data_IF_052231862849
#
_entry.id   IF_052231862849
#
_cell.length_a   1.000
_cell.length_b   1.000
_cell.length_c   1.000
_cell.angle_alpha   90.00
_cell.angle_beta   90.00
_cell.angle_gamma   90.00
#
_symmetry.space_group_name_H-M   'P 1'
#
loop_
_entity.id
_entity.type
_entity.pdbx_description
1 polymer ?
#
# COMPACT_ATOMS: atom_id res chain seq x y z
N UNK A 1 13.59 28.56 6.08
CA UNK A 1 13.78 27.26 7.13
C UNK A 1 12.32 27.40 7.85
N UNK A 2 11.28 27.01 8.22
CA UNK A 2 10.13 27.28 8.67
C UNK A 2 10.73 26.03 10.15
N UNK A 3 11.40 27.13 10.93
CA UNK A 3 11.34 26.32 12.49
C UNK A 3 10.59 26.40 13.64
N UNK A 4 9.54 26.76 13.56
CA UNK A 4 8.30 26.80 14.40
C UNK A 4 7.40 27.19 13.33
N UNK A 5 6.02 26.20 13.62
CA UNK A 5 4.61 26.61 13.49
C UNK A 5 3.48 27.00 14.63
N UNK A 6 3.19 27.89 15.12
CA UNK A 6 1.92 28.18 15.68
C UNK A 6 0.78 28.31 15.56
N UNK A 7 -0.05 27.68 15.81
CA UNK A 7 -1.28 27.33 16.09
C UNK A 7 -2.16 27.42 16.86
N UNK A 8 -3.27 29.07 16.62
CA UNK A 8 -4.31 29.08 18.20
C UNK A 8 -5.08 28.52 17.81
N UNK A 9 -5.78 27.95 19.19
CA UNK A 9 -6.85 26.78 19.16
C UNK A 9 -7.82 27.34 20.45
N UNK A 10 -9.04 27.22 20.48
CA UNK A 10 -10.18 27.63 21.59
C UNK A 10 -11.25 26.51 21.21
N UNK A 11 -12.12 26.13 22.32
CA UNK A 11 -13.40 25.67 22.23
C UNK A 11 -14.45 26.55 21.94
N UNK A 12 -14.20 27.78 22.90
CA UNK A 12 -15.49 28.53 22.31
C UNK A 12 -15.18 30.28 22.81
N UNK A 13 -15.25 31.32 21.82
CA UNK A 13 -15.10 32.39 21.68
C UNK A 13 -14.25 33.39 22.86
N UNK A 14 -14.87 32.52 23.96
CA UNK A 14 -13.94 33.40 25.28
C UNK A 14 -13.11 32.69 26.05
N UNK A 15 -13.01 31.23 25.44
CA UNK A 15 -11.82 30.75 26.08
C UNK A 15 -10.75 30.88 25.96
N UNK A 16 -9.78 30.54 26.98
CA UNK A 16 -8.26 31.26 26.54
C UNK A 16 -7.64 30.39 25.26
N UNK A 17 -7.10 31.34 24.59
CA UNK A 17 -6.19 30.55 23.56
C UNK A 17 -4.85 29.54 23.92
N UNK A 18 -5.13 28.11 23.41
CA UNK A 18 -4.09 27.04 23.58
C UNK A 18 -3.44 27.51 22.91
N UNK A 19 -2.47 27.73 22.93
CA UNK A 19 -0.85 27.87 21.70
C UNK A 19 -0.30 26.26 21.27
N UNK A 20 -0.69 26.08 19.87
CA UNK A 20 -0.05 24.63 19.93
C UNK A 20 1.15 24.90 18.84
N UNK A 21 2.63 24.66 19.48
CA UNK A 21 3.77 24.89 18.87
C UNK A 21 4.52 23.48 17.80
N UNK A 22 4.40 23.49 16.96
CA UNK A 22 5.37 22.57 16.18
C UNK A 22 6.30 22.76 15.73
N UNK A 23 7.77 22.27 16.08
CA UNK A 23 8.96 22.90 16.29
C UNK A 23 10.04 21.47 15.40
N UNK A 24 10.82 22.17 14.88
CA UNK A 24 11.41 21.77 13.67
C UNK A 24 13.33 22.07 13.52
N UNK A 25 13.95 21.12 13.37
CA UNK A 25 15.52 20.91 13.85
C UNK A 25 15.75 21.15 12.72
N UNK A 26 16.90 21.64 11.93
CA UNK A 26 18.02 21.39 10.59
C UNK A 26 19.14 21.46 10.88
N UNK A 27 20.20 20.63 10.08
CA UNK A 27 21.39 20.44 10.20
C UNK A 27 21.88 21.29 9.16
N UNK A 28 22.96 21.79 8.69
CA UNK A 28 23.55 23.07 8.28
C UNK A 28 23.64 23.01 6.99
N UNK A 29 22.81 21.90 6.26
CA UNK A 29 22.48 21.34 4.89
C UNK A 29 21.04 22.13 4.52
N UNK A 30 20.61 22.91 5.95
CA UNK A 30 18.81 22.69 5.79
C UNK A 30 18.11 21.60 5.64
N UNK A 31 18.25 20.47 5.89
CA UNK A 31 17.78 18.96 6.29
C UNK A 31 17.05 19.28 7.62
N UNK A 32 15.80 18.45 7.17
CA UNK A 32 14.55 18.09 8.54
C UNK A 32 15.85 17.32 9.15
N UNK A 33 16.56 17.09 10.85
CA UNK A 33 16.91 16.40 11.53
C UNK A 33 16.28 15.74 12.58
N UNK A 34 14.90 16.71 13.11
CA UNK A 34 14.56 16.43 14.35
C UNK A 34 12.95 17.17 14.38
N UNK A 35 12.15 16.86 14.55
CA UNK A 35 10.48 17.36 14.88
C UNK A 35 10.13 17.13 16.23
N UNK A 36 9.43 17.74 16.97
CA UNK A 36 8.53 18.16 18.24
C UNK A 36 7.20 18.44 17.35
N UNK A 37 6.47 18.09 17.98
CA UNK A 37 4.69 18.42 18.15
C UNK A 37 4.49 19.42 19.22
N UNK A 38 2.91 19.92 19.54
CA UNK A 38 2.27 20.70 20.51
C UNK A 38 2.79 20.08 21.93
N UNK A 39 2.29 18.58 22.13
CA UNK A 39 2.50 18.10 23.39
C UNK A 39 3.99 17.90 24.00
N UNK A 40 4.78 17.17 23.12
CA UNK A 40 6.08 17.39 23.69
C UNK A 40 6.78 18.35 23.77
N UNK A 41 6.31 19.62 22.96
CA UNK A 41 7.02 20.90 22.89
C UNK A 41 6.73 21.68 24.41
N UNK A 42 5.02 21.51 24.83
CA UNK A 42 4.78 22.28 25.67
C UNK A 42 5.84 21.52 27.14
N UNK A 43 5.67 20.33 26.85
CA UNK A 43 6.47 19.54 27.85
C UNK A 43 7.88 19.43 27.76
N UNK A 44 8.48 20.12 26.73
CA UNK A 44 9.69 20.55 26.95
C UNK A 44 9.93 21.90 27.35
N UNK A 45 9.29 22.42 27.74
CA UNK A 45 9.51 23.65 28.80
C UNK A 45 8.92 23.94 30.09
N UNK A 46 8.56 22.91 30.45
CA UNK A 46 8.67 22.09 32.24
C UNK A 46 9.56 21.20 32.26
N UNK A 47 10.06 20.32 31.28
CA UNK A 47 11.08 19.20 31.81
C UNK A 47 12.85 19.50 30.65
N UNK A 48 13.16 18.87 31.58
CA UNK A 48 14.95 18.69 30.63
C UNK A 48 15.36 17.89 30.11
N UNK A 49 14.58 16.58 29.83
CA UNK A 49 14.57 15.70 29.35
C UNK A 49 13.23 14.93 28.39
N UNK A 50 12.84 15.68 27.51
CA UNK A 50 11.80 15.35 26.42
C UNK A 50 12.78 14.96 25.31
N UNK A 51 12.09 13.72 24.68
CA UNK A 51 12.24 13.42 23.29
C UNK A 51 11.76 14.24 22.33
N UNK A 52 12.17 13.93 21.18
CA UNK A 52 11.62 14.46 19.89
C UNK A 52 10.47 13.69 20.18
N UNK A 53 9.67 14.13 18.63
CA UNK A 53 8.66 12.90 17.95
C UNK A 53 9.57 12.02 16.89
N UNK A 54 10.51 12.78 16.21
CA UNK A 54 11.08 11.88 15.32
C UNK A 54 12.29 12.66 14.84
N UNK A 55 13.85 12.07 15.40
CA UNK A 55 15.04 12.60 15.19
C UNK A 55 15.58 11.48 13.89
N UNK A 56 16.45 12.36 13.12
CA UNK A 56 16.89 11.65 12.17
C UNK A 56 18.80 11.81 11.97
N UNK A 57 19.07 10.74 11.45
CA UNK A 57 20.47 10.64 11.07
C UNK A 57 20.81 10.34 9.32
N UNK A 58 21.04 11.44 8.46
CA UNK A 58 20.89 11.79 7.08
C UNK A 58 22.40 11.46 6.36
N UNK A 59 22.33 10.32 5.28
CA UNK A 59 23.77 10.54 4.70
C UNK A 59 23.66 11.59 3.84
N UNK A 60 25.18 11.72 3.27
CA UNK A 60 25.46 12.74 2.45
C UNK A 60 24.66 13.14 1.29
N UNK A 61 23.91 12.43 0.64
CA UNK A 61 22.65 12.91 -0.07
C UNK A 61 21.48 12.94 0.54
N UNK A 62 21.50 12.95 1.83
CA UNK A 62 20.10 13.40 2.40
C UNK A 62 19.29 12.03 2.47
N UNK A 63 19.57 11.33 2.08
CA UNK A 63 18.90 10.08 2.40
C UNK A 63 18.99 9.48 3.69
N UNK A 64 17.32 9.11 4.62
CA UNK A 64 17.74 8.74 6.01
C UNK A 64 18.14 7.23 6.17
N UNK A 65 19.43 7.22 7.48
CA UNK A 65 19.99 6.57 7.47
C UNK A 65 19.14 5.97 8.85
N UNK A 66 19.21 6.24 9.69
CA UNK A 66 18.73 6.46 11.05
C UNK A 66 17.77 6.90 11.33
N UNK A 67 16.34 6.62 11.55
CA UNK A 67 15.26 7.06 12.35
C UNK A 67 14.74 6.86 13.74
N UNK A 68 14.52 8.22 14.36
CA UNK A 68 14.22 7.08 15.86
C UNK A 68 12.93 8.30 16.49
N UNK A 69 11.95 6.98 16.43
CA UNK A 69 10.50 7.76 16.72
C UNK A 69 10.12 7.38 17.83
N UNK A 70 9.78 8.20 18.89
CA UNK A 70 8.86 8.26 20.41
C UNK A 70 8.09 7.20 20.51
N UNK A 71 7.08 7.31 18.98
CA UNK A 71 6.47 6.01 19.32
C UNK A 71 6.69 4.87 18.73
N UNK A 72 7.53 4.80 17.72
CA UNK A 72 7.39 3.51 17.02
C UNK A 72 9.41 3.37 16.96
N UNK A 73 9.90 3.28 18.23
CA UNK A 73 11.19 3.27 18.27
C UNK A 73 12.45 3.72 17.10
N UNK A 74 13.67 3.13 17.58
CA UNK A 74 14.10 3.79 15.99
C UNK A 74 14.38 2.72 15.01
N UNK A 75 15.05 2.74 13.80
CA UNK A 75 15.02 1.96 12.32
C UNK A 75 16.50 2.76 12.25
N UNK A 76 17.30 2.03 11.25
CA UNK A 76 18.61 1.76 10.37
C UNK A 76 18.51 1.29 9.46
N UNK A 77 18.94 1.68 8.36
CA UNK A 77 18.55 1.26 6.82
C UNK A 77 20.01 1.68 5.99
N UNK A 78 20.80 0.55 5.97
CA UNK A 78 21.63 0.55 4.43
C UNK A 78 20.96 0.66 3.29
N UNK A 79 21.18 1.86 2.59
CA UNK A 79 21.00 1.56 0.98
C UNK A 79 22.63 1.12 0.41
N UNK A 80 22.19 0.50 -0.68
CA UNK A 80 23.03 0.44 -1.94
C UNK A 80 23.33 1.43 -2.72
N UNK A 81 24.49 1.45 -3.52
CA UNK A 81 24.85 2.31 -4.36
C UNK A 81 23.52 3.08 -5.59
N UNK A 82 22.52 2.62 -5.80
CA UNK A 82 21.38 2.55 -6.40
C UNK A 82 20.35 3.68 -5.61
N UNK A 83 20.87 3.30 -4.18
CA UNK A 83 19.03 3.82 -2.95
C UNK A 83 18.80 2.89 -2.93
N UNK A 84 18.41 1.62 -3.13
CA UNK A 84 17.58 0.45 -2.47
C UNK A 84 17.86 0.00 -0.89
N UNK A 85 17.38 0.12 -0.61
CA UNK A 85 17.57 -0.59 1.68
C UNK A 85 18.10 -1.82 0.63
N UNK A 86 19.45 -2.21 1.51
CA UNK A 86 20.05 -3.61 1.27
C UNK A 86 19.73 -4.34 2.91
N UNK A 87 20.08 -3.52 3.68
CA UNK A 87 19.59 -3.91 5.01
C UNK A 87 19.08 -2.98 5.68
N UNK A 88 18.44 -3.68 6.85
CA UNK A 88 17.43 -2.36 7.64
C UNK A 88 17.35 -3.68 8.70
N UNK A 89 17.09 -2.57 10.47
CA UNK A 89 17.38 -3.36 11.42
C UNK A 89 15.99 -2.23 12.42
N UNK A 90 15.63 -2.48 13.03
CA UNK A 90 14.66 -2.24 14.20
C UNK A 90 14.85 -2.29 15.50
N UNK A 91 14.17 -1.08 16.51
CA UNK A 91 14.53 -1.21 18.28
C UNK A 91 13.90 -2.48 18.83
N UNK A 92 13.26 -3.56 18.06
CA UNK A 92 12.67 -5.02 18.25
C UNK A 92 13.70 -6.12 18.08
N UNK A 93 14.50 -5.68 17.28
CA UNK A 93 15.63 -6.73 17.22
C UNK A 93 15.51 -7.38 15.90
N UNK A 94 14.71 -7.01 15.12
CA UNK A 94 14.69 -7.62 13.50
C UNK A 94 15.46 -6.87 12.15
N UNK A 95 15.98 -7.84 11.77
CA UNK A 95 17.21 -7.82 11.28
C UNK A 95 16.84 -8.57 9.55
N UNK A 96 16.58 -7.34 8.58
CA UNK A 96 15.87 -7.82 7.07
C UNK A 96 17.48 -7.54 6.37
N UNK A 97 17.61 -8.92 5.01
CA UNK A 97 18.78 -8.13 4.31
C UNK A 97 17.70 -8.81 3.00
N UNK A 98 17.86 -7.56 2.11
CA UNK A 98 17.31 -8.01 0.27
C UNK A 98 18.54 -7.90 0.08
N UNK A 99 18.22 -9.34 -0.89
CA UNK A 99 19.42 -9.64 -2.24
C UNK A 99 18.67 -9.25 -3.37
N UNK A 100 20.10 -8.65 -4.56
CA UNK A 100 19.26 -8.51 -5.93
C UNK A 100 20.13 -9.07 -6.56
N UNK A 101 19.43 -8.96 -7.87
CA UNK A 101 19.69 -9.55 -9.11
C UNK A 101 21.05 -8.77 -9.65
N UNK A 102 21.60 -8.83 -10.73
CA UNK A 102 21.99 -8.16 -11.78
C UNK A 102 21.34 -6.59 -12.46
N UNK A 103 20.49 -6.78 -12.48
CA UNK A 103 19.06 -5.49 -12.32
C UNK A 103 18.52 -4.61 -11.30
N UNK A 104 19.30 -5.38 -10.48
CA UNK A 104 19.36 -4.52 -9.31
C UNK A 104 18.00 -4.80 -8.59
N UNK A 105 16.75 -5.64 -9.50
CA UNK A 105 15.54 -5.98 -8.88
C UNK A 105 15.71 -7.17 -7.75
N UNK A 106 14.81 -7.10 -6.45
CA UNK A 106 14.88 -7.43 -5.52
C UNK A 106 14.89 -9.46 -5.78
N UNK A 107 15.58 -10.64 -5.54
CA UNK A 107 15.28 -11.73 -5.46
C UNK A 107 14.93 -12.69 -4.08
N UNK A 108 15.67 -12.02 -2.97
CA UNK A 108 15.09 -12.60 -1.59
C UNK A 108 14.69 -11.67 -0.52
N UNK A 109 14.21 -11.49 0.23
CA UNK A 109 14.31 -10.83 1.89
C UNK A 109 14.45 -12.20 2.64
N UNK A 110 15.48 -12.31 3.50
CA UNK A 110 15.48 -12.59 4.37
C UNK A 110 15.86 -11.90 5.85
N UNK A 111 15.12 -12.84 6.61
CA UNK A 111 14.67 -11.76 7.84
C UNK A 111 15.34 -12.69 9.40
N UNK A 112 15.56 -12.08 10.54
CA UNK A 112 15.93 -12.65 11.74
C UNK A 112 15.31 -11.41 12.75
N UNK A 113 14.54 -12.49 13.52
CA UNK A 113 14.36 -11.47 14.99
C UNK A 113 15.44 -11.68 16.30
N UNK A 114 14.94 -11.61 17.44
CA UNK A 114 15.64 -11.62 18.47
C UNK A 114 15.31 -12.59 19.27
N UNK A 115 14.51 -13.75 18.94
CA UNK A 115 14.52 -15.11 18.86
C UNK A 115 14.21 -16.36 17.73
N UNK A 116 13.95 -15.62 16.82
CA UNK A 116 13.95 -15.96 15.56
C UNK A 116 14.76 -16.36 14.76
N UNK A 117 15.46 -17.34 14.15
CA UNK A 117 16.40 -17.82 13.49
C UNK A 117 16.66 -17.04 12.12
N UNK A 118 16.99 -16.59 11.14
CA UNK A 118 17.45 -16.31 9.87
C UNK A 118 16.68 -17.19 9.14
N UNK A 119 15.75 -16.67 8.63
CA UNK A 119 15.18 -17.36 7.32
C UNK A 119 14.85 -16.81 5.90
N UNK A 120 14.25 -17.36 4.99
CA UNK A 120 13.93 -16.46 3.75
C UNK A 120 12.46 -16.17 3.64
N UNK A 121 12.59 -14.91 4.39
CA UNK A 121 10.66 -14.64 4.39
C UNK A 121 10.20 -14.32 2.98
N UNK A 122 10.75 -14.02 2.35
CA UNK A 122 9.97 -13.67 0.97
C UNK A 122 11.12 -14.36 -0.61
N UNK A 123 10.33 -14.31 -1.69
CA UNK A 123 11.19 -14.85 -2.86
C UNK A 123 10.32 -14.12 -3.87
N UNK A 124 11.40 -13.71 -4.98
CA UNK A 124 10.82 -12.81 -6.05
C UNK A 124 11.46 -13.50 -7.51
N UNK A 125 10.39 -14.09 -8.40
CA UNK A 125 10.97 -14.54 -9.85
C UNK A 125 10.17 -13.87 -11.05
N UNK A 126 11.21 -13.23 -11.76
CA UNK A 126 11.12 -12.48 -12.85
C UNK A 126 10.86 -13.45 -14.10
N UNK A 127 10.12 -12.36 -14.85
CA UNK A 127 9.99 -13.49 -16.75
C UNK A 127 11.22 -13.16 -16.89
N UNK A 128 11.55 -13.81 -18.17
CA UNK A 128 12.55 -13.74 -18.84
C UNK A 128 12.38 -13.68 -20.34
N UNK A 129 12.51 -13.44 -21.61
CA UNK A 129 12.47 -13.41 -22.85
C UNK A 129 11.68 -14.34 -23.69
N UNK A 130 11.62 -15.54 -22.82
CA UNK A 130 10.79 -16.85 -23.99
C UNK A 130 9.71 -16.56 -24.20
N UNK A 131 9.03 -16.74 -25.32
CA UNK A 131 8.11 -16.91 -26.28
C UNK A 131 6.85 -16.63 -25.43
N UNK A 132 6.54 -17.47 -24.42
CA UNK A 132 5.24 -17.84 -23.51
C UNK A 132 5.28 -16.31 -22.79
N UNK A 133 6.08 -15.77 -22.06
CA UNK A 133 6.53 -14.35 -21.48
C UNK A 133 5.82 -13.53 -22.40
N UNK A 134 6.38 -13.24 -23.82
CA UNK A 134 6.21 -12.69 -24.62
C UNK A 134 4.40 -12.18 -25.32
N UNK A 135 4.44 -13.61 -25.01
CA UNK A 135 2.76 -13.70 -25.44
C UNK A 135 1.83 -12.90 -24.90
N UNK A 136 2.41 -13.30 -22.77
CA UNK A 136 1.49 -12.23 -22.08
C UNK A 136 2.00 -10.98 -21.25
N UNK A 137 2.97 -10.52 -21.62
CA UNK A 137 3.45 -8.73 -21.67
C UNK A 137 4.25 -8.91 -20.89
N UNK A 138 5.02 -10.50 -20.11
CA UNK A 138 5.32 -10.75 -18.88
C UNK A 138 7.37 -10.41 -19.06
N UNK A 139 7.31 -10.59 -19.94
CA UNK A 139 8.92 -10.15 -20.13
C UNK A 139 9.38 -8.85 -19.06
N UNK A 140 10.45 -8.83 -18.26
CA UNK A 140 10.97 -8.63 -17.37
C UNK A 140 10.22 -8.69 -16.16
N UNK A 141 8.63 -8.39 -15.67
CA UNK A 141 8.01 -8.69 -14.97
C UNK A 141 8.31 -9.43 -13.68
N UNK A 142 7.61 -9.46 -12.67
CA UNK A 142 7.47 -9.85 -11.26
C UNK A 142 6.16 -11.14 -11.71
N UNK A 143 6.77 -12.65 -11.92
CA UNK A 143 5.65 -13.47 -12.24
C UNK A 143 5.51 -14.29 -11.03
N UNK A 144 6.37 -13.94 -10.18
CA UNK A 144 6.06 -15.13 -9.02
C UNK A 144 7.00 -14.43 -7.35
N UNK A 145 5.62 -14.19 -6.83
CA UNK A 145 5.51 -13.72 -5.35
C UNK A 145 5.75 -14.78 -4.54
N UNK A 146 6.77 -15.41 -3.80
CA UNK A 146 6.60 -16.07 -2.56
C UNK A 146 6.99 -15.04 -1.25
N UNK A 147 5.61 -14.68 -0.30
CA UNK A 147 5.04 -14.47 0.88
C UNK A 147 4.74 -14.87 1.95
N UNK A 148 5.33 -14.31 3.05
CA UNK A 148 4.39 -14.66 3.84
C UNK A 148 3.27 -16.24 4.42
N UNK A 149 2.29 -15.84 3.56
CA UNK A 149 0.81 -16.27 2.81
C UNK A 149 0.99 -17.01 2.07
N UNK A 150 1.61 -16.82 1.36
CA UNK A 150 2.22 -17.93 0.23
C UNK A 150 2.67 -17.72 -0.73
N UNK A 151 2.20 -17.72 -2.55
CA UNK A 151 2.65 -17.56 -3.88
C UNK A 151 1.42 -16.55 -4.52
N UNK A 152 1.39 -15.81 -5.09
CA UNK A 152 1.30 -14.59 -6.18
C UNK A 152 2.04 -14.86 -7.59
N UNK A 153 0.95 -15.76 -8.11
CA UNK A 153 1.78 -15.76 -9.55
C UNK A 153 0.97 -14.82 -10.45
N UNK A 154 1.55 -13.93 -11.35
CA UNK A 154 1.26 -12.95 -12.37
C UNK A 154 0.99 -14.01 -13.82
N UNK A 155 0.05 -13.93 -14.00
CA UNK A 155 -0.20 -14.70 -15.64
C UNK A 155 -0.48 -14.18 -16.66
N UNK A 156 -0.64 -12.90 -16.48
CA UNK A 156 -1.72 -12.37 -18.14
C UNK A 156 -0.98 -11.07 -18.10
N UNK A 157 -0.01 -9.99 -18.69
CA UNK A 157 -0.43 -8.56 -18.59
C UNK A 157 -1.24 -7.68 -19.54
N UNK A 158 -1.70 -6.79 -19.42
CA UNK A 158 -2.36 -5.81 -20.58
C UNK A 158 -0.94 -5.41 -21.22
N UNK A 159 -1.43 -4.59 -22.75
CA UNK A 159 -0.16 -3.81 -22.97
C UNK A 159 0.53 -2.65 -22.46
N UNK A 160 -0.84 -2.04 -21.25
CA UNK A 160 -0.15 -1.09 -20.34
C UNK A 160 0.25 -1.22 -19.01
N UNK A 161 0.11 -2.79 -18.64
CA UNK A 161 1.18 -3.14 -17.21
C UNK A 161 -0.37 -4.13 -16.63
N UNK A 162 -1.27 -3.43 -16.67
CA UNK A 162 -2.71 -3.83 -16.20
C UNK A 162 -2.46 -5.40 -16.28
N UNK A 163 -2.77 -5.79 -14.58
CA UNK A 163 -2.81 -6.97 -14.31
C UNK A 163 -4.62 -7.80 -14.40
N UNK A 164 -4.02 -8.62 -15.50
CA UNK A 164 -5.25 -9.41 -16.27
C UNK A 164 -5.65 -10.43 -15.76
N UNK A 165 -4.68 -11.20 -15.40
CA UNK A 165 -4.43 -12.53 -14.47
C UNK A 165 -3.70 -13.19 -13.66
N UNK A 166 -3.95 -13.46 -12.32
CA UNK A 166 -3.22 -13.82 -11.72
C UNK A 166 -3.66 -14.95 -10.73
N UNK A 167 -2.78 -15.92 -9.72
CA UNK A 167 -2.98 -16.42 -8.98
C UNK A 167 -2.68 -16.23 -7.67
N UNK A 168 -3.65 -16.72 -6.62
CA UNK A 168 -3.00 -16.69 -5.14
C UNK A 168 -3.08 -18.41 -4.74
N UNK A 169 -2.10 -18.53 -4.08
CA UNK A 169 -2.11 -20.45 -3.78
C UNK A 169 -1.57 -19.88 -2.25
N UNK A 170 -2.23 -20.17 -1.22
CA UNK A 170 -2.30 -20.13 0.47
C UNK A 170 -0.87 -21.32 0.48
N UNK A 171 0.15 -20.89 1.57
CA UNK A 171 0.57 -22.74 2.19
C UNK A 171 0.02 -23.27 3.05
N UNK A 172 0.34 -24.39 3.44
CA UNK A 172 -0.21 -25.83 3.56
C UNK A 172 -0.18 -25.31 5.90
N UNK A 173 0.77 -24.64 5.98
CA UNK A 173 1.12 -24.10 7.40
C UNK A 173 0.91 -22.32 7.32
N UNK A 174 0.13 -22.16 8.42
CA UNK A 174 0.17 -20.60 9.15
C UNK A 174 1.72 -20.26 9.83
N UNK A 175 2.24 -21.05 9.94
CA UNK A 175 4.04 -20.36 10.55
C UNK A 175 4.66 -19.70 9.13
N UNK A 176 5.49 -19.50 9.98
CA UNK A 176 6.60 -18.25 8.85
C UNK A 176 7.25 -19.19 8.12
N UNK A 177 7.33 -19.03 6.84
CA UNK A 177 7.76 -19.86 5.94
C UNK A 177 9.99 -19.30 5.72
N UNK A 178 10.09 -20.69 5.46
CA UNK A 178 11.40 -20.41 5.01
C UNK A 178 11.91 -21.16 3.55
N UNK A 179 11.46 -19.80 3.15
CA UNK A 179 11.41 -20.09 1.43
C UNK A 179 12.15 -20.82 0.58
N UNK A 180 12.62 -22.04 0.45
CA UNK A 180 13.72 -22.76 -0.35
C UNK A 180 13.77 -21.85 -1.46
N UNK A 181 15.32 -21.88 -1.79
CA UNK A 181 15.82 -21.50 -3.33
C UNK A 181 15.20 -21.97 -4.76
N UNK A 182 14.82 -23.56 -4.90
CA UNK A 182 14.12 -24.00 -5.52
C UNK A 182 12.43 -24.16 -5.88
N UNK A 183 12.33 -23.69 -7.31
CA UNK A 183 10.54 -23.53 -7.31
C UNK A 183 9.77 -25.03 -7.03
N UNK A 184 10.48 -26.17 -7.21
CA UNK A 184 9.66 -27.24 -6.43
C UNK A 184 9.55 -27.82 -5.10
N UNK A 185 10.55 -26.87 -4.48
CA UNK A 185 10.53 -26.65 -3.46
C UNK A 185 9.50 -26.15 -2.45
N UNK A 186 9.73 -25.06 -3.20
CA UNK A 186 8.70 -23.87 -2.31
C UNK A 186 6.84 -24.49 -2.66
N UNK A 187 6.72 -25.20 -4.19
CA UNK A 187 5.38 -25.69 -4.44
C UNK A 187 5.07 -26.22 -4.13
N UNK A 188 5.82 -27.32 -2.74
CA UNK A 188 5.63 -28.12 -1.95
C UNK A 188 5.40 -28.29 -0.89
N UNK A 189 5.61 -26.64 -0.47
CA UNK A 189 4.65 -25.77 0.93
C UNK A 189 3.30 -25.11 0.50
N UNK A 190 3.21 -25.11 -0.50
CA UNK A 190 1.73 -24.59 -0.85
C UNK A 190 0.45 -25.65 -0.57
N UNK A 191 -0.53 -25.27 -0.83
CA UNK A 191 -1.89 -25.83 -1.56
C UNK A 191 -1.77 -26.86 -1.95
N UNK A 192 -2.54 -27.84 -2.48
CA UNK A 192 -2.93 -28.74 -3.32
C UNK A 192 -3.69 -27.91 -4.82
N UNK A 193 -3.72 -27.86 -5.85
CA UNK A 193 -4.60 -26.93 -7.01
C UNK A 193 -3.28 -25.88 -7.24
N UNK A 194 -4.33 -25.52 -8.43
CA UNK A 194 -4.21 -24.41 -9.22
C UNK A 194 -4.00 -23.13 -8.47
N UNK A 195 -4.45 -22.91 -7.34
CA UNK A 195 -4.56 -21.50 -6.52
C UNK A 195 -5.91 -20.99 -7.01
N UNK A 196 -5.82 -19.65 -6.04
CA UNK A 196 -7.56 -18.86 -6.63
C UNK A 196 -7.27 -18.01 -7.74
N UNK A 197 -7.75 -18.22 -8.73
CA UNK A 197 -7.45 -17.43 -9.88
C UNK A 197 -8.37 -16.15 -9.89
N UNK A 198 -7.80 -15.34 -10.27
CA UNK A 198 -8.51 -13.63 -10.46
C UNK A 198 -8.07 -13.35 -12.00
N UNK A 199 -9.15 -12.91 -12.61
CA UNK A 199 -9.23 -12.67 -14.34
C UNK A 199 -9.64 -11.20 -14.51
N UNK A 200 -9.10 -10.40 -14.69
CA UNK A 200 -9.73 -8.94 -15.14
C UNK A 200 -9.84 -8.16 -16.59
N UNK A 201 -10.78 -7.74 -16.86
CA UNK A 201 -10.79 -6.97 -18.11
C UNK A 201 -10.75 -5.36 -17.81
N UNK A 202 -9.79 -5.32 -18.92
CA UNK A 202 -9.81 -3.26 -18.64
C UNK A 202 -10.63 -2.97 -20.13
N UNK A 203 -10.81 -1.24 -20.13
CA UNK A 203 -10.72 -0.74 -21.28
C UNK A 203 -9.31 -0.20 -21.82
N UNK A 204 -9.57 0.29 -22.97
CA UNK A 204 -8.38 0.52 -23.62
C UNK A 204 -7.90 1.98 -22.82
N UNK A 205 -8.63 2.37 -22.50
CA UNK A 205 -8.11 3.57 -21.38
C UNK A 205 -7.68 3.23 -19.68
N UNK A 206 -8.14 2.02 -19.35
CA UNK A 206 -7.38 1.58 -18.20
C UNK A 206 -8.35 1.75 -17.20
N UNK A 207 -9.84 1.40 -17.54
CA UNK A 207 -10.81 1.27 -16.69
C UNK A 207 -10.87 -0.20 -16.52
N UNK A 208 -11.37 -0.81 -15.26
CA UNK A 208 -11.70 -2.15 -14.87
C UNK A 208 -13.27 -2.38 -15.49
N UNK A 209 -13.32 -3.60 -16.24
CA UNK A 209 -14.56 -3.26 -16.73
C UNK A 209 -15.45 -4.69 -15.83
N UNK A 210 -14.56 -5.47 -16.09
CA UNK A 210 -14.89 -7.03 -15.51
C UNK A 210 -13.96 -7.32 -14.49
N UNK A 211 -14.44 -8.31 -12.99
CA UNK A 211 -13.34 -8.86 -12.41
C UNK A 211 -14.12 -10.21 -12.28
N UNK A 212 -13.58 -11.32 -12.37
CA UNK A 212 -14.11 -13.06 -11.74
C UNK A 212 -13.02 -12.84 -10.89
N UNK A 213 -13.82 -13.35 -9.87
CA UNK A 213 -13.03 -13.75 -8.65
C UNK A 213 -12.44 -15.27 -8.30
N UNK A 214 -12.13 -16.20 -8.01
CA UNK A 214 -11.44 -17.17 -7.38
C UNK A 214 -12.75 -18.09 -7.57
N UNK A 215 -13.75 -17.99 -6.83
CA UNK A 215 -15.47 -18.57 -6.83
C UNK A 215 -16.06 -17.99 -7.94
N UNK A 216 -15.10 -17.81 -9.05
CA UNK A 216 -15.82 -17.52 -10.43
C UNK A 216 -17.32 -16.77 -10.26
N UNK A 217 -17.25 -15.57 -9.17
CA UNK A 217 -18.60 -14.97 -9.14
C UNK A 217 -17.60 -13.80 -9.92
N UNK A 218 -18.50 -13.01 -10.54
CA UNK A 218 -18.57 -11.92 -11.68
C UNK A 218 -19.04 -10.81 -11.29
N UNK A 219 -18.27 -9.57 -11.49
CA UNK A 219 -18.40 -8.01 -10.63
C UNK A 219 -18.02 -7.21 -12.29
N UNK A 220 -19.19 -6.64 -12.51
CA UNK A 220 -19.26 -5.41 -14.08
C UNK A 220 -19.36 -4.34 -13.98
N UNK A 221 -18.62 -3.73 -14.21
CA UNK A 221 -18.06 -1.90 -13.69
C UNK A 221 -18.68 -1.47 -14.95
N UNK A 222 -19.66 -0.21 -14.98
CA UNK A 222 -19.64 0.64 -15.84
C UNK A 222 -19.31 2.04 -15.87
N UNK A 223 -18.65 2.70 -17.02
CA UNK A 223 -18.65 4.54 -16.58
C UNK A 223 -18.91 5.24 -17.32
N UNK A 224 -19.08 6.63 -17.03
CA UNK A 224 -19.29 7.46 -18.35
C UNK A 224 -18.63 7.69 -19.07
N UNK A 225 -18.99 8.34 -19.89
CA UNK A 225 -18.01 9.01 -21.23
C UNK A 225 -16.82 9.81 -20.50
N UNK A 226 -16.99 10.53 -19.15
CA UNK A 226 -15.50 11.16 -18.61
C UNK A 226 -14.81 9.95 -17.92
N UNK A 227 -15.03 8.83 -17.38
CA UNK A 227 -14.13 7.80 -16.75
C UNK A 227 -14.83 7.74 -15.70
N UNK A 228 -16.18 8.27 -15.01
CA UNK A 228 -16.75 8.20 -13.88
C UNK A 228 -17.00 7.25 -13.56
N UNK A 229 -17.07 5.69 -12.79
CA UNK A 229 -18.25 5.10 -11.99
C UNK A 229 -19.48 5.23 -11.92
N UNK A 230 -20.25 4.74 -13.18
CA UNK A 230 -21.69 4.88 -13.15
C UNK A 230 -22.47 3.85 -12.12
N UNK A 231 -22.26 2.76 -13.44
CA UNK A 231 -22.71 1.77 -11.93
C UNK A 231 -21.82 0.35 -11.93
N UNK A 232 -22.18 -0.75 -10.60
CA UNK A 232 -21.38 -1.83 -10.72
C UNK A 232 -22.46 -3.19 -10.75
N UNK A 233 -22.78 -4.15 -10.84
CA UNK A 233 -22.94 -5.34 -10.74
C UNK A 233 -22.45 -6.34 -10.57
N UNK A 234 -22.82 -7.38 -9.89
CA UNK A 234 -22.19 -8.78 -9.01
C UNK A 234 -23.14 -9.93 -9.43
N UNK A 235 -22.77 -11.02 -9.97
CA UNK A 235 -23.12 -12.20 -11.08
C UNK A 235 -22.08 -13.06 -9.75
N UNK A 236 -23.35 -13.69 -8.93
CA UNK A 236 -22.60 -14.87 -7.85
C UNK A 236 -22.54 -16.16 -8.74
N UNK A 237 -21.30 -17.55 -8.76
CA UNK A 237 -21.34 -18.14 -9.39
C UNK A 237 -22.36 -19.56 -8.97
N UNK A 238 -22.51 -20.51 -9.62
CA UNK A 238 -23.66 -21.61 -9.27
C UNK A 238 -25.12 -21.53 -9.74
N UNK A 239 -26.02 -22.59 -9.45
CA UNK A 239 -27.03 -22.37 -10.01
C UNK A 239 -28.19 -21.63 -9.85
N UNK A 240 -28.73 -21.25 -10.72
CA UNK A 240 -29.88 -19.67 -10.82
C UNK A 240 -29.13 -18.57 -10.59
N UNK A 241 -27.89 -18.31 -11.61
CA UNK A 241 -27.43 -17.12 -11.69
C UNK A 241 -27.73 -15.58 -11.74
N UNK A 242 -28.27 -14.94 -11.01
CA UNK A 242 -28.85 -13.66 -10.71
C UNK A 242 -27.97 -12.75 -10.65
N UNK A 243 -28.03 -11.78 -11.82
CA UNK A 243 -27.42 -10.45 -11.72
C UNK A 243 -27.66 -9.63 -10.56
N UNK A 244 -27.00 -8.79 -9.48
CA UNK A 244 -27.47 -8.18 -8.47
C UNK A 244 -27.02 -7.12 -9.04
N UNK A 245 -27.59 -5.77 -8.79
CA UNK A 245 -27.34 -4.31 -8.81
C UNK A 245 -26.59 -3.88 -7.84
N UNK A 246 -25.20 -3.77 -7.74
CA UNK A 246 -24.41 -3.35 -6.34
C UNK A 246 -24.67 -1.35 -6.32
N UNK A 247 -24.91 -1.44 -7.24
CA UNK A 247 -25.03 0.59 -7.21
C UNK A 247 -25.63 0.42 -8.77
N UNK A 248 -26.63 1.36 -8.63
CA UNK A 248 -27.26 1.65 -9.97
C UNK A 248 -27.18 2.65 -10.29
N UNK A 249 -26.55 3.42 -9.78
CA UNK A 249 -26.35 4.94 -10.29
C UNK A 249 -25.48 5.78 -9.39
N UNK A 250 -24.52 6.89 -9.82
CA UNK A 250 -23.71 7.75 -9.23
C UNK A 250 -23.56 8.67 -9.96
N UNK A 251 -23.99 10.08 -9.31
CA UNK A 251 -24.14 11.47 -9.81
C UNK A 251 -22.33 12.51 -9.33
N UNK A 252 -21.74 12.81 -10.17
CA UNK A 252 -20.81 13.45 -9.58
C UNK A 252 -20.91 15.05 -10.12
N UNK A 253 -20.62 15.91 -9.37
CA UNK A 253 -20.40 17.35 -9.73
C UNK A 253 -19.45 17.71 -10.95
N UNK A 254 -19.13 19.34 -11.20
CA UNK A 254 -18.66 19.58 -11.96
C UNK A 254 -16.54 19.38 -11.54
N UNK A 255 -16.30 19.52 -10.33
CA UNK A 255 -15.47 18.74 -9.66
C UNK A 255 -14.68 17.29 -9.69
N UNK A 256 -15.87 16.80 -10.29
CA UNK A 256 -15.86 14.84 -10.28
C UNK A 256 -15.98 14.59 -8.56
N UNK A 257 -16.65 15.52 -7.88
CA UNK A 257 -16.75 15.02 -6.20
C UNK A 257 -18.66 13.74 -6.71
N UNK A 258 -18.30 12.80 -6.00
CA UNK A 258 -19.71 12.02 -5.68
C UNK A 258 -20.93 12.75 -4.77
N UNK A 259 -22.11 13.37 -5.50
CA UNK A 259 -22.87 14.09 -5.44
C UNK A 259 -24.25 13.35 -4.80
N UNK A 260 -24.20 12.16 -5.57
CA UNK A 260 -25.65 11.00 -4.91
C UNK A 260 -25.21 9.75 -5.15
N UNK A 261 -25.07 8.64 -5.01
CA UNK A 261 -25.24 7.27 -4.80
C UNK A 261 -26.33 6.64 -4.38
N UNK A 262 -26.61 5.69 -5.49
CA UNK A 262 -27.65 4.65 -5.50
C UNK A 262 -27.33 3.71 -5.42
N UNK A 263 -27.54 2.98 -3.97
CA UNK A 263 -27.13 1.26 -3.80
C UNK A 263 -28.04 0.51 -4.80
N UNK A 264 -27.84 -0.61 -4.66
CA UNK A 264 -28.86 -1.73 -5.47
C UNK A 264 -29.66 -2.10 -4.93
N UNK A 265 -30.43 -1.51 -3.47
CA UNK A 265 -31.21 -2.14 -2.37
C UNK A 265 -32.50 -0.56 -2.31
N UNK A 266 -31.60 0.62 -3.04
CA UNK A 266 -32.65 2.22 -3.36
C UNK A 266 -31.98 2.76 -2.71
N UNK A 267 -31.54 2.42 -1.34
CA UNK A 267 -30.95 3.52 -0.31
C UNK A 267 -29.94 4.77 -0.96
N UNK A 268 -30.50 5.89 -0.97
CA UNK A 268 -29.59 7.05 -1.82
C UNK A 268 -28.58 7.72 -0.87
N UNK A 269 -27.26 7.94 -1.00
CA UNK A 269 -26.59 8.39 -0.14
C UNK A 269 -26.47 9.79 -0.50
N UNK A 270 -26.44 10.59 -0.05
CA UNK A 270 -26.16 12.50 -0.76
C UNK A 270 -25.13 12.78 0.03
N UNK A 271 -24.38 13.27 -0.87
CA UNK A 271 -23.17 14.37 -0.27
C UNK A 271 -23.41 15.83 -0.40
N UNK A 272 -22.90 16.47 0.33
CA UNK A 272 -22.64 18.13 0.27
C UNK A 272 -21.63 18.73 0.09
N UNK A 273 -21.51 19.56 -0.71
CA UNK A 273 -19.80 19.73 -0.65
C UNK A 273 -19.45 21.75 -0.35
N UNK A 274 -18.87 21.95 0.03
CA UNK A 274 -18.61 23.38 0.54
C UNK A 274 -18.65 24.35 -1.21
N UNK A 275 -19.34 25.18 -1.61
CA UNK A 275 -18.57 25.76 -3.28
C UNK A 275 -17.62 26.20 -3.31
N UNK A 276 -16.89 26.51 -1.88
CA UNK A 276 -15.71 28.15 -1.86
C UNK A 276 -14.41 26.55 -1.91
N UNK A 277 -14.60 25.89 -1.26
CA UNK A 277 -13.41 24.85 -0.98
C UNK A 277 -13.48 23.41 -1.60
N UNK A 278 -14.49 22.93 -1.84
CA UNK A 278 -15.26 21.50 -2.01
C UNK A 278 -14.68 20.83 -1.14
N UNK A 279 -14.96 20.98 0.10
CA UNK A 279 -14.77 20.01 1.83
C UNK A 279 -16.67 19.61 1.51
N UNK A 280 -16.66 18.64 2.10
CA UNK A 280 -17.93 17.71 2.54
C UNK A 280 -18.35 18.23 3.50
N UNK A 281 -19.39 18.63 3.38
CA UNK A 281 -20.07 19.62 4.77
C UNK A 281 -21.56 19.19 5.27
N UNK A 282 -21.72 17.70 4.85
CA UNK A 282 -22.61 16.76 4.68
C UNK A 282 -22.71 15.33 4.33
N UNK A 283 -23.30 14.57 4.98
CA UNK A 283 -23.88 13.38 4.46
C UNK A 283 -25.37 12.79 5.37
N UNK A 284 -25.99 12.20 3.95
CA UNK A 284 -27.68 11.76 4.00
C UNK A 284 -27.76 10.55 3.26
N UNK A 285 -28.68 9.65 4.14
CA UNK A 285 -29.07 8.19 3.83
C UNK A 285 -30.28 8.33 3.41
#
# INVERSE_FOLDING_TARGET
>A
LLVRSVQFHRRQANDPLDTRVNHQRFDAAGRLVASRDPCLFALAETEQQVPENVTQHLSLSGAPLLTDSVDAGWRLALAGHTGQVVERWDGRGSHALTEFDALMRPVSVRERGRDIPEHTLERFTYAGIEADDIAHNLCGQLIRHDDPAGTLRTLDLGMGGALLKHTRQFLLHTAPPDWPALVAERDALLETGDGALTACQFSPTGELLQQIDALENRQVFAYSVAGELKNSRLTLAGEGQVEQLLVSDIRYNVAGQVEAETAGNGVITRHRYDPADGRLTGLSA
#
